data_IF_275731437608
#
_entry.id   IF_275731437608
#
_cell.length_a   1.000
_cell.length_b   1.000
_cell.length_c   1.000
_cell.angle_alpha   90.00
_cell.angle_beta   90.00
_cell.angle_gamma   90.00
#
_symmetry.space_group_name_H-M   'P 1'
#
loop_
_entity.id
_entity.type
_entity.pdbx_description
1 polymer ?
#
# COMPACT_ATOMS: atom_id res chain seq x y z
N UNK A 1 9.10 -8.86 9.10
CA UNK A 1 7.59 -8.85 8.28
C UNK A 1 7.16 -7.52 9.53
N UNK A 2 6.33 -6.62 9.19
CA UNK A 2 5.84 -5.24 9.63
C UNK A 2 4.97 -5.15 9.39
N UNK A 3 4.41 -4.04 10.21
CA UNK A 3 2.81 -3.35 9.71
C UNK A 3 3.21 -1.87 10.58
N UNK A 4 2.58 -0.75 9.51
CA UNK A 4 2.26 0.44 10.19
C UNK A 4 1.54 1.16 9.41
N UNK A 5 0.81 2.14 10.31
CA UNK A 5 -0.21 2.91 9.86
C UNK A 5 0.08 4.39 9.20
N UNK A 6 -0.66 4.86 8.09
CA UNK A 6 -0.20 6.67 8.17
C UNK A 6 -1.88 7.01 8.15
N UNK A 7 -1.76 7.98 8.59
CA UNK A 7 -2.81 9.20 8.89
C UNK A 7 -2.46 10.42 7.66
N UNK A 8 -3.87 10.54 7.14
CA UNK A 8 -3.53 12.17 6.55
C UNK A 8 -4.92 12.71 6.50
N UNK A 9 -5.12 13.87 5.59
CA UNK A 9 -5.85 14.18 5.83
C UNK A 9 -6.82 14.24 4.30
N UNK A 10 -7.89 13.85 3.69
CA UNK A 10 -8.05 13.77 2.33
C UNK A 10 -9.06 14.60 2.62
N UNK A 11 -9.18 15.84 1.45
CA UNK A 11 -10.06 17.30 1.61
C UNK A 11 -9.99 17.62 3.32
N UNK A 12 -11.71 17.33 3.55
CA UNK A 12 -11.52 17.88 5.00
C UNK A 12 -11.87 16.72 6.09
N UNK A 13 -11.72 14.73 5.75
CA UNK A 13 -11.92 14.18 6.43
C UNK A 13 -10.26 13.86 6.80
N UNK A 14 -10.33 13.23 8.34
CA UNK A 14 -8.86 12.30 8.35
C UNK A 14 -8.95 11.07 8.18
N UNK A 15 -8.11 10.36 7.46
CA UNK A 15 -8.00 9.28 7.40
C UNK A 15 -6.90 8.13 7.58
N UNK A 16 -7.08 6.98 8.02
CA UNK A 16 -6.22 5.92 8.27
C UNK A 16 -5.64 5.21 7.28
N UNK A 17 -4.77 4.63 6.56
CA UNK A 17 -3.98 3.41 5.75
C UNK A 17 -3.20 2.72 7.01
N UNK A 18 -3.99 1.21 6.54
CA UNK A 18 -2.68 0.25 7.64
C UNK A 18 -1.98 -0.45 6.32
N UNK A 19 -0.72 -0.24 6.60
CA UNK A 19 -0.21 -0.80 5.45
C UNK A 19 0.51 -2.21 6.48
N UNK A 20 0.65 -3.19 5.30
CA UNK A 20 1.26 -4.44 5.61
C UNK A 20 2.06 -5.24 5.04
N UNK A 21 3.11 -5.57 5.14
CA UNK A 21 4.72 -6.32 4.66
C UNK A 21 4.92 -7.41 5.60
N UNK A 22 3.93 -8.78 4.59
CA UNK A 22 3.87 -10.04 5.16
C UNK A 22 5.45 -10.51 4.57
N UNK A 23 5.95 -9.80 3.64
CA UNK A 23 7.66 -10.68 2.89
C UNK A 23 8.59 -10.27 3.59
N UNK A 24 8.64 -8.54 3.76
CA UNK A 24 9.95 -8.22 4.10
C UNK A 24 10.10 -7.70 5.80
N UNK A 25 11.16 -7.30 6.34
CA UNK A 25 11.11 -6.77 7.68
C UNK A 25 12.14 -5.65 7.72
N UNK A 26 11.66 -4.34 6.88
CA UNK A 26 12.25 -3.20 6.55
C UNK A 26 12.90 -2.65 8.04
N UNK A 27 14.12 -2.09 8.09
CA UNK A 27 14.56 -1.05 9.26
C UNK A 27 13.51 -0.08 9.46
N UNK A 28 13.51 0.78 10.31
CA UNK A 28 12.83 1.71 10.80
C UNK A 28 12.88 2.81 9.70
N UNK A 29 14.72 2.90 9.33
CA UNK A 29 14.32 3.93 8.53
C UNK A 29 13.98 3.70 6.76
N UNK A 30 14.30 2.27 5.74
CA UNK A 30 13.50 1.89 4.84
C UNK A 30 12.21 1.89 4.80
N UNK A 31 11.35 1.46 6.08
CA UNK A 31 10.54 1.46 6.39
C UNK A 31 9.48 3.22 6.23
N UNK A 32 10.14 4.35 6.87
CA UNK A 32 9.75 5.32 6.88
C UNK A 32 9.82 5.60 5.40
N UNK A 33 10.80 5.74 4.33
CA UNK A 33 11.20 6.32 3.30
C UNK A 33 10.18 5.43 2.43
N UNK A 34 9.82 4.33 2.24
CA UNK A 34 8.70 4.04 1.57
C UNK A 34 7.11 4.39 1.91
N UNK A 35 6.88 4.47 3.59
CA UNK A 35 5.72 4.97 4.09
C UNK A 35 5.29 6.47 3.83
N UNK A 36 6.07 7.04 3.30
CA UNK A 36 6.36 8.54 2.71
C UNK A 36 5.50 8.96 1.32
N UNK A 37 5.98 7.74 0.84
CA UNK A 37 5.80 7.84 -0.96
C UNK A 37 4.77 7.31 -0.81
N UNK A 38 3.77 6.16 -0.35
CA UNK A 38 2.54 5.47 -0.02
C UNK A 38 1.58 6.34 0.72
N UNK A 39 2.03 7.26 1.41
CA UNK A 39 1.26 8.34 1.85
C UNK A 39 1.03 9.33 0.88
N UNK A 40 1.67 9.66 -0.12
CA UNK A 40 1.28 10.83 -0.93
C UNK A 40 0.27 9.97 -2.35
N UNK A 41 0.54 8.73 -2.45
CA UNK A 41 -0.61 7.84 -3.41
C UNK A 41 -1.79 7.72 -2.55
N UNK A 42 -1.53 7.40 -1.01
CA UNK A 42 -2.98 6.82 0.00
C UNK A 42 -3.91 8.53 -0.50
N UNK A 43 -3.25 9.52 -0.07
CA UNK A 43 -3.72 10.97 -0.61
C UNK A 43 -4.47 10.89 -2.06
N UNK A 44 -3.44 10.55 -2.98
CA UNK A 44 -4.39 11.01 -4.45
C UNK A 44 -4.93 10.02 -4.78
N UNK A 45 -4.90 8.69 -4.30
CA UNK A 45 -6.22 7.71 -4.98
C UNK A 45 -7.37 7.70 -3.76
N UNK A 46 -7.49 8.31 -2.51
CA UNK A 46 -8.56 8.73 -2.11
C UNK A 46 -8.76 10.08 -2.15
N UNK A 47 -8.53 10.78 -2.96
CA UNK A 47 -8.72 12.29 -3.35
C UNK A 47 -9.29 11.62 -4.76
N UNK A 48 -9.38 10.18 -5.11
CA UNK A 48 -9.92 10.24 -6.38
C UNK A 48 -9.31 10.77 -7.73
N UNK A 49 -7.66 10.79 -7.58
CA UNK A 49 -7.39 11.16 -8.77
C UNK A 49 -6.94 9.87 -9.46
N UNK A 50 -6.80 10.16 -10.74
CA UNK A 50 -6.65 9.26 -11.47
C UNK A 50 -5.19 8.49 -11.57
N UNK A 51 -4.85 7.00 -12.34
CA UNK A 51 -3.71 6.81 -12.58
C UNK A 51 -3.15 7.24 -13.64
N UNK A 52 -1.93 6.82 -14.17
CA UNK A 52 -1.63 7.06 -15.06
C UNK A 52 -1.82 6.96 -16.60
N UNK A 53 -2.87 5.79 -16.56
CA UNK A 53 -3.94 5.95 -17.48
C UNK A 53 -5.26 6.75 -17.41
N UNK A 54 -5.57 7.09 -16.43
CA UNK A 54 -6.61 8.07 -16.38
C UNK A 54 -7.65 7.50 -15.71
N UNK A 55 -7.38 6.43 -15.30
CA UNK A 55 -8.44 4.99 -14.17
C UNK A 55 -8.96 5.45 -13.09
N UNK A 56 -9.69 6.01 -12.46
CA UNK A 56 -9.87 6.48 -11.38
C UNK A 56 -10.53 5.87 -10.47
N UNK A 57 -9.86 5.74 -8.72
CA UNK A 57 -10.34 4.68 -7.58
C UNK A 57 -11.22 4.55 -7.57
N UNK A 58 -12.41 5.48 -7.78
CA UNK A 58 -14.03 5.10 -7.67
C UNK A 58 -14.64 4.25 -8.54
N UNK A 59 -14.31 3.78 -9.40
CA UNK A 59 -14.34 2.09 -10.18
C UNK A 59 -13.64 0.92 -9.66
N UNK A 60 -13.21 1.09 -8.32
CA UNK A 60 -12.55 -0.02 -7.61
C UNK A 60 -13.54 -0.35 -6.10
N UNK A 61 -13.53 -1.58 -6.18
CA UNK A 61 -13.55 -2.18 -4.52
C UNK A 61 -12.79 -2.20 -3.80
N UNK A 62 -11.70 -1.48 -4.20
CA UNK A 62 -10.78 -0.61 -3.47
C UNK A 62 -11.17 0.64 -2.49
N UNK A 63 -12.03 1.11 -3.26
CA UNK A 63 -12.39 2.52 -3.03
C UNK A 63 -13.20 2.92 -1.71
N UNK A 64 -13.13 3.44 -0.72
CA UNK A 64 -12.31 4.59 -0.51
C UNK A 64 -11.18 3.32 0.50
N UNK A 65 -9.95 3.10 0.59
CA UNK A 65 -8.75 2.63 0.22
C UNK A 65 -8.56 2.48 2.25
N UNK A 66 -8.28 1.61 2.96
CA UNK A 66 -8.37 1.79 4.33
C UNK A 66 -7.35 0.69 4.51
N UNK A 67 -6.68 -0.49 3.56
CA UNK A 67 -5.85 -1.38 3.94
C UNK A 67 -4.88 -1.73 2.53
N UNK A 68 -2.94 -1.36 2.64
CA UNK A 68 -2.55 -1.89 1.80
C UNK A 68 -1.60 -3.13 1.96
N UNK A 69 -1.64 -4.27 1.45
CA UNK A 69 -0.35 -5.43 1.46
C UNK A 69 0.84 -5.06 0.64
N UNK A 70 2.05 -4.33 0.70
CA UNK A 70 2.78 -4.22 0.30
C UNK A 70 3.75 -5.77 0.14
N UNK A 71 3.42 -6.25 -1.50
CA UNK A 71 3.65 -7.73 -1.79
C UNK A 71 5.56 -7.37 -2.46
N UNK A 72 5.34 -6.36 -2.68
CA UNK A 72 7.12 -5.79 -3.07
C UNK A 72 7.23 -4.54 -2.67
N UNK A 73 8.50 -4.71 -2.18
CA UNK A 73 8.82 -3.58 -1.58
C UNK A 73 9.65 -2.29 -2.68
N UNK A 74 10.29 -1.37 -2.82
CA UNK A 74 10.39 -1.09 -4.31
C UNK A 74 11.51 -1.67 -5.14
N UNK A 75 10.97 -2.19 -6.42
CA UNK A 75 11.55 -2.63 -7.16
C UNK A 75 10.88 -2.56 -8.90
N UNK A 76 12.20 -3.31 -9.85
CA UNK A 76 11.44 -4.19 -11.05
C UNK A 76 10.65 -4.76 -11.68
N UNK A 77 9.76 -4.76 -11.50
CA UNK A 77 8.83 -6.51 -12.19
C UNK A 77 9.59 -7.04 -13.03
N UNK A 78 9.83 -8.41 -12.68
CA UNK A 78 10.66 -9.59 -13.19
C UNK A 78 9.59 -9.75 -14.32
N UNK A 79 8.69 -9.22 -14.17
CA UNK A 79 7.43 -9.92 -15.64
C UNK A 79 6.87 -8.93 -16.37
N UNK A 80 8.00 -7.48 -15.62
CA UNK A 80 8.05 -6.24 -16.59
C UNK A 80 8.64 -5.75 -16.17
N UNK A 81 9.79 -6.35 -17.08
CA UNK A 81 11.43 -5.35 -16.71
C UNK A 81 11.40 -3.89 -17.40
N UNK A 82 11.07 -3.95 -18.43
CA UNK A 82 10.52 -1.91 -18.84
C UNK A 82 10.11 -1.11 -18.08
N UNK A 83 9.12 -1.66 -17.38
CA UNK A 83 8.30 -1.02 -16.09
C UNK A 83 9.48 -0.31 -15.64
N UNK A 84 8.89 0.76 -15.05
CA UNK A 84 9.64 2.00 -14.02
C UNK A 84 9.82 1.42 -12.41
N UNK A 85 10.53 1.46 -11.60
CA UNK A 85 11.19 0.74 -10.27
C UNK A 85 9.70 1.29 -9.32
N UNK A 86 8.88 0.34 -9.06
CA UNK A 86 7.57 0.60 -7.94
C UNK A 86 7.88 -0.16 -7.07
N UNK A 87 6.52 0.18 -6.04
CA UNK A 87 5.70 -0.65 -5.14
C UNK A 87 4.95 -1.13 -5.14
N UNK A 88 4.36 -2.63 -4.91
CA UNK A 88 2.98 -3.06 -5.22
C UNK A 88 2.45 -3.56 -4.24
N UNK A 89 1.11 -2.73 -4.48
CA UNK A 89 0.49 -2.89 -3.15
C UNK A 89 -1.36 -3.74 -3.67
N UNK A 90 -1.49 -4.64 -2.40
CA UNK A 90 -2.95 -5.16 -2.72
C UNK A 90 -3.81 -4.39 -2.06
N UNK A 91 -5.01 -3.98 -2.26
CA UNK A 91 -5.57 -2.88 -1.80
C UNK A 91 -6.89 -3.75 -0.85
N UNK A 92 -7.45 -3.30 0.01
CA UNK A 92 -8.75 -3.44 0.43
C UNK A 92 -9.13 -2.43 1.29
N UNK A 93 -10.55 -2.24 1.29
CA UNK A 93 -11.73 -1.36 2.02
C UNK A 93 -11.02 -1.67 3.67
N UNK A 94 -12.11 -1.18 4.02
CA UNK A 94 -11.83 -1.72 6.19
C UNK A 94 -12.96 -2.97 6.04
N UNK A 95 -13.97 -3.07 4.86
CA UNK A 95 -15.05 -4.11 5.53
C UNK A 95 -14.35 -5.36 4.74
N UNK A 96 -13.58 -5.31 3.15
CA UNK A 96 -13.39 -6.61 2.89
C UNK A 96 -11.78 -7.06 3.65
N UNK A 97 -11.13 -5.89 4.58
CA UNK A 97 -10.16 -6.75 5.23
C UNK A 97 -11.08 -7.29 6.62
N UNK A 98 -12.29 -7.04 7.05
CA UNK A 98 -12.71 -7.62 8.37
C UNK A 98 -13.39 -8.84 7.42
N UNK A 99 -13.13 -9.79 6.61
CA UNK A 99 -13.83 -10.99 6.14
C UNK A 99 -12.76 -12.12 6.62
N UNK A 100 -13.47 -13.12 7.08
CA UNK A 100 -12.37 -14.26 6.97
C UNK A 100 -12.61 -15.42 5.56
N UNK A 101 -12.03 -15.87 4.96
CA UNK A 101 -10.30 -14.78 5.04
C UNK A 101 -10.64 -13.55 4.60
N UNK A 102 -9.56 -12.92 4.70
CA UNK A 102 -9.33 -11.32 4.50
C UNK A 102 -8.86 -11.23 2.90
N UNK A 103 -9.99 -9.98 2.28
CA UNK A 103 -9.72 -9.76 0.91
C UNK A 103 -9.13 -8.56 0.51
N UNK A 104 -8.45 -8.63 -0.38
CA UNK A 104 -7.72 -7.39 -1.73
C UNK A 104 -8.61 -7.90 -2.59
N UNK A 105 -9.28 -6.32 -3.21
CA UNK A 105 -9.79 -5.80 -4.06
C UNK A 105 -9.23 -5.77 -5.33
N UNK A 106 -8.31 -4.85 -5.52
CA UNK A 106 -7.19 -4.59 -6.48
C UNK A 106 -6.07 -4.57 -6.01
N UNK A 107 -5.11 -4.42 -7.32
CA UNK A 107 -3.15 -4.44 -7.32
C UNK A 107 -2.81 -2.81 -8.18
N UNK A 108 -2.20 -2.33 -7.32
CA UNK A 108 -1.17 -1.42 -7.75
C UNK A 108 0.10 -0.85 -7.85
N UNK A 109 0.55 -0.38 -8.92
CA UNK A 109 1.99 -0.23 -8.48
C UNK A 109 1.90 1.76 -8.21
N UNK A 110 2.92 1.93 -7.42
CA UNK A 110 3.00 3.18 -6.95
C UNK A 110 4.41 3.45 -7.30
N UNK A 111 4.84 4.44 -8.16
CA UNK A 111 5.88 4.94 -8.35
C UNK A 111 6.22 5.81 -7.52
N UNK A 112 7.63 5.89 -7.36
CA UNK A 112 8.83 7.53 -6.55
C UNK A 112 8.56 8.15 -7.62
N UNK A 113 9.21 9.40 -7.02
CA UNK A 113 9.91 10.68 -8.51
C UNK A 113 11.43 10.02 -8.59
N UNK A 114 11.81 9.94 -9.92
CA UNK A 114 13.09 9.53 -10.04
C UNK A 114 13.82 8.31 -9.81
N UNK A 115 12.44 7.43 -9.75
CA UNK A 115 12.89 6.34 -8.93
C UNK A 115 13.70 5.72 -7.57
N UNK A 116 13.35 6.91 -6.60
CA UNK A 116 13.80 7.01 -5.61
C UNK A 116 12.93 7.26 -4.71
N UNK A 117 12.85 6.57 -2.98
CA UNK A 117 12.21 6.67 -1.97
C UNK A 117 12.04 8.23 -1.18
N UNK A 118 13.21 8.74 -1.83
CA UNK A 118 14.13 10.09 -1.08
C UNK A 118 13.03 11.06 -2.06
N UNK A 119 12.75 11.33 -3.14
CA UNK A 119 12.17 12.20 -4.09
C UNK A 119 10.73 12.34 -3.59
N UNK A 120 9.98 11.14 -3.05
CA UNK A 120 8.43 11.25 -2.71
C UNK A 120 7.88 10.66 -3.83
N UNK A 121 6.13 10.65 -3.52
CA UNK A 121 5.27 10.12 -4.85
C UNK A 121 5.32 10.91 -5.99
N UNK A 122 5.07 10.28 -7.10
CA UNK A 122 4.73 10.51 -8.07
C UNK A 122 4.03 10.64 -8.69
N UNK A 123 3.60 8.96 -9.14
CA UNK A 123 1.99 8.56 -9.99
C UNK A 123 1.91 7.25 -9.40
N UNK A 124 0.44 6.37 -10.07
CA UNK A 124 0.43 5.08 -9.80
C UNK A 124 -0.27 4.59 -11.18
N UNK A 125 -0.45 3.38 -10.80
CA UNK A 125 -0.99 2.32 -12.28
C UNK A 125 -2.03 1.47 -11.68
N UNK A 126 -3.48 1.53 -11.68
CA UNK A 126 -4.11 0.13 -11.48
C UNK A 126 -4.04 -0.97 -12.36
N UNK A 127 -2.90 -1.82 -12.01
CA UNK A 127 -2.83 -2.88 -12.78
C UNK A 127 -3.96 -4.16 -12.78
N UNK A 128 -4.84 -4.20 -11.85
CA UNK A 128 -6.15 -5.05 -11.87
C UNK A 128 -7.34 -5.31 -10.59
N UNK A 129 -8.22 -5.25 -10.96
CA UNK A 129 -9.26 -5.23 -10.36
C UNK A 129 -9.62 -6.36 -10.10
N UNK A 130 -8.69 -7.65 -9.81
CA UNK A 130 -9.45 -8.84 -9.20
C UNK A 130 -9.00 -8.95 -8.08
N UNK A 131 -10.23 -9.51 -7.22
CA UNK A 131 -10.31 -9.73 -6.02
C UNK A 131 -9.87 -11.08 -6.03
N UNK A 132 -9.58 -11.21 -4.70
CA UNK A 132 -8.68 -12.24 -4.28
C UNK A 132 -8.33 -12.27 -2.53
N UNK A 133 -9.03 -13.59 -2.09
CA UNK A 133 -9.44 -14.32 -0.54
C UNK A 133 -7.43 -14.57 -0.05
N UNK A 134 -7.21 -13.93 0.83
CA UNK A 134 -6.14 -14.37 1.76
C UNK A 134 -6.68 -15.08 2.23
N UNK A 135 -6.44 -16.89 1.50
CA UNK A 135 -6.73 -17.55 2.28
C UNK A 135 -5.78 -18.76 2.61
N UNK A 136 -4.49 -19.07 1.85
CA UNK A 136 -3.46 -19.90 2.26
C UNK A 136 -2.85 -19.18 3.89
N UNK A 137 -2.81 -21.05 4.14
CA UNK A 137 -1.98 -20.54 5.49
C UNK A 137 -0.66 -20.11 5.78
N UNK A 138 0.24 -19.69 4.72
CA UNK A 138 1.47 -19.31 5.39
C UNK A 138 1.17 -17.71 4.94
N UNK A 139 0.40 -17.25 4.23
CA UNK A 139 0.20 -15.86 3.87
C UNK A 139 -0.45 -15.10 5.34
N UNK A 140 -1.94 -15.99 5.90
CA UNK A 140 -2.21 -15.64 6.92
C UNK A 140 -1.45 -15.63 8.13
N UNK A 141 -0.39 -16.76 8.63
CA UNK A 141 0.68 -16.71 9.54
C UNK A 141 1.82 -15.05 9.13
N UNK A 142 1.98 -15.02 8.17
CA UNK A 142 2.68 -13.88 7.35
C UNK A 142 1.83 -12.60 8.19
N UNK A 143 0.99 -12.26 7.78
CA UNK A 143 0.10 -11.29 7.55
C UNK A 143 0.10 -10.94 9.27
N UNK A 144 -0.78 -11.94 10.23
CA UNK A 144 -0.66 -12.26 11.66
C UNK A 144 0.82 -12.06 12.12
N UNK A 145 1.68 -12.21 11.74
CA UNK A 145 3.22 -11.36 11.92
C UNK A 145 3.45 -10.41 11.62
N UNK A 146 3.18 -9.81 10.69
CA UNK A 146 3.75 -8.47 10.44
C UNK A 146 2.69 -7.53 10.75
N UNK A 147 0.99 -7.61 11.45
CA UNK A 147 0.65 -7.14 12.33
C UNK A 147 0.81 -7.30 13.69
N UNK A 148 1.66 -8.53 14.03
CA UNK A 148 2.07 -8.24 15.66
C UNK A 148 3.26 -7.55 15.59
N UNK A 149 3.77 -7.62 14.57
CA UNK A 149 5.19 -6.56 14.69
C UNK A 149 5.00 -5.08 13.77
N UNK A 150 3.88 -4.10 14.39
CA UNK A 150 3.71 -3.42 14.21
C UNK A 150 4.41 -2.59 14.83
N UNK A 151 4.99 -1.04 13.59
CA UNK A 151 5.96 -0.55 14.15
C UNK A 151 5.73 1.37 14.53
N UNK A 152 3.81 1.23 14.52
CA UNK A 152 3.29 2.24 14.86
C UNK A 152 3.19 3.25 13.66
N UNK A 153 2.90 4.62 13.85
CA UNK A 153 2.13 5.56 13.21
C UNK A 153 3.49 6.56 12.14
N UNK A 154 3.14 6.43 11.31
CA UNK A 154 4.22 7.73 9.96
C UNK A 154 3.87 9.24 10.84
N UNK A 155 5.02 9.85 10.89
CA UNK A 155 5.36 10.86 11.95
C UNK A 155 5.47 10.25 13.26
N UNK A 156 5.08 9.41 13.91
CA UNK A 156 5.61 9.07 15.45
C UNK A 156 6.63 8.35 15.70
N UNK A 157 7.11 8.16 17.04
CA UNK A 157 8.09 7.42 17.38
C UNK A 157 9.15 7.34 16.94
N UNK A 158 9.54 6.26 16.30
CA UNK A 158 10.63 5.22 14.99
C UNK A 158 10.64 5.84 14.02
N UNK A 159 9.53 6.08 13.85
CA UNK A 159 8.78 6.44 12.19
C UNK A 159 8.41 7.88 12.05
N UNK A 160 8.53 8.91 13.12
CA UNK A 160 9.27 10.15 13.08
C UNK A 160 9.98 11.18 11.92
#
# INVERSE_FOLDING_TARGET
MASASINATIGVAAATLLVVYPHSNPTDAELKAELLVIKGWFIAFNSNIGDIGGKLPNSTASYPVSVMLATSDLHVSTTSPTERVHITGRLSTAASWALNPRENNSCVHIYAKNNTLADGYDTWLLKNKNKSKLSSPDIQAKVAAALKNNRGVLGQGNLA
#
